data_IF_994847819815
#
_entry.id   IF_994847819815
#
_cell.length_a   1.000
_cell.length_b   1.000
_cell.length_c   1.000
_cell.angle_alpha   90.00
_cell.angle_beta   90.00
_cell.angle_gamma   90.00
#
_symmetry.space_group_name_H-M   'P 1'
#
loop_
_entity.id
_entity.type
_entity.pdbx_description
1 polymer ?
#
# COMPACT_ATOMS: atom_id res chain seq x y z
N UNK A 1 -61.36 25.53 18.86
CA UNK A 1 -59.89 25.23 19.17
C UNK A 1 -59.21 24.11 18.64
N UNK A 2 -58.39 24.97 17.65
CA UNK A 2 -56.79 24.16 16.45
C UNK A 2 -55.91 24.01 17.50
N UNK A 3 -55.52 22.79 17.59
CA UNK A 3 -54.34 21.94 18.46
C UNK A 3 -53.40 22.36 17.02
N UNK A 4 -52.66 22.87 17.02
CA UNK A 4 -51.09 22.83 16.12
C UNK A 4 -50.39 21.94 16.87
N UNK A 5 -49.93 21.14 16.09
CA UNK A 5 -49.08 20.41 16.39
C UNK A 5 -47.27 20.37 15.72
N UNK A 6 -46.35 20.76 16.50
CA UNK A 6 -45.14 21.45 15.75
C UNK A 6 -44.81 19.86 15.46
N UNK A 7 -44.07 19.30 14.61
CA UNK A 7 -43.69 17.83 14.84
C UNK A 7 -41.84 18.97 14.27
N UNK A 8 -41.28 18.26 15.92
CA UNK A 8 -39.93 18.40 15.71
C UNK A 8 -38.95 17.52 15.21
N UNK A 9 -38.59 17.42 13.94
CA UNK A 9 -37.92 16.38 13.39
C UNK A 9 -36.08 17.03 13.54
N UNK A 10 -35.98 15.92 14.47
CA UNK A 10 -34.51 16.07 14.81
C UNK A 10 -33.43 15.36 13.39
N UNK A 11 -32.88 16.38 12.96
CA UNK A 11 -32.14 15.67 11.77
C UNK A 11 -30.62 15.29 12.40
N UNK A 12 -30.66 14.27 12.65
CA UNK A 12 -29.50 13.21 13.06
C UNK A 12 -28.56 13.43 12.03
N UNK A 13 -27.68 14.20 12.40
CA UNK A 13 -26.64 14.73 11.04
C UNK A 13 -25.03 14.15 11.86
N UNK A 14 -25.41 12.72 11.08
CA UNK A 14 -23.78 11.79 11.19
C UNK A 14 -22.91 12.42 10.49
N UNK A 15 -21.59 13.56 10.99
CA UNK A 15 -21.13 13.86 10.58
C UNK A 15 -19.97 12.48 10.87
N UNK A 16 -20.10 11.95 9.54
CA UNK A 16 -18.75 10.81 9.33
C UNK A 16 -17.35 11.76 9.33
N UNK A 17 -16.93 11.73 10.39
CA UNK A 17 -14.98 12.41 10.57
C UNK A 17 -14.41 11.14 10.08
N UNK A 18 -14.39 10.83 8.71
CA UNK A 18 -13.12 10.94 7.91
C UNK A 18 -12.01 11.33 8.35
N UNK A 19 -11.31 10.63 9.28
CA UNK A 19 -9.58 10.70 10.20
C UNK A 19 -8.87 10.70 8.49
N UNK A 20 -8.52 12.00 7.74
CA UNK A 20 -8.07 11.91 7.08
C UNK A 20 -6.31 11.39 7.50
N UNK A 21 -5.85 10.50 7.54
CA UNK A 21 -4.55 10.34 8.21
C UNK A 21 -3.21 10.72 7.35
N UNK A 22 -2.92 11.93 7.76
CA UNK A 22 -1.79 12.28 7.00
C UNK A 22 -0.17 12.00 6.93
N UNK A 23 -0.67 10.60 5.58
CA UNK A 23 0.30 9.97 5.13
C UNK A 23 1.10 11.11 4.66
N UNK A 24 2.85 11.38 4.98
CA UNK A 24 3.53 12.15 3.93
C UNK A 24 4.18 11.62 3.19
N UNK A 25 3.34 11.69 1.74
CA UNK A 25 4.03 11.09 0.30
C UNK A 25 5.67 10.90 0.74
N UNK A 26 6.18 9.29 -0.01
CA UNK A 26 7.25 9.11 0.62
C UNK A 26 8.34 9.45 -0.85
N UNK A 27 9.25 9.99 -1.12
CA UNK A 27 9.66 10.37 -2.26
C UNK A 27 10.96 9.59 -2.82
N UNK A 28 10.46 9.22 -4.32
CA UNK A 28 10.98 8.46 -5.09
C UNK A 28 12.00 8.78 -6.25
N UNK A 29 11.89 10.24 -6.90
CA UNK A 29 12.54 11.14 -7.20
C UNK A 29 11.70 12.59 -7.10
N UNK A 30 12.42 13.73 -7.87
CA UNK A 30 11.71 14.82 -8.60
C UNK A 30 10.53 14.99 -8.89
N UNK A 31 9.78 13.48 -9.40
CA UNK A 31 8.26 13.93 -9.80
C UNK A 31 7.53 12.89 -9.27
N UNK A 32 7.90 11.54 -8.94
CA UNK A 32 7.62 10.82 -8.61
C UNK A 32 7.64 10.58 -6.59
N UNK A 33 6.13 9.65 -5.97
CA UNK A 33 6.21 9.83 -5.09
C UNK A 33 5.76 8.59 -4.59
N UNK A 34 5.48 8.16 -3.14
CA UNK A 34 4.81 6.97 -2.70
C UNK A 34 3.94 7.51 -1.83
N UNK A 35 2.49 6.98 -2.24
CA UNK A 35 1.50 7.06 -0.86
C UNK A 35 0.72 5.51 -0.66
N UNK A 36 0.06 5.65 0.55
CA UNK A 36 -1.11 4.38 0.74
C UNK A 36 -2.29 5.11 1.71
N UNK A 37 -3.10 4.67 1.34
CA UNK A 37 -4.31 5.12 1.51
C UNK A 37 -5.37 4.59 2.60
N UNK A 38 -4.83 3.67 3.34
CA UNK A 38 -5.36 2.83 4.00
C UNK A 38 -3.91 2.24 5.07
N UNK A 39 -4.32 2.44 6.51
CA UNK A 39 -3.76 1.87 7.61
C UNK A 39 -4.59 1.17 8.41
N UNK A 40 -4.54 0.18 8.18
CA UNK A 40 -4.83 -1.38 9.37
C UNK A 40 -4.18 -1.32 10.34
N UNK A 41 -5.26 -0.85 11.59
CA UNK A 41 -4.74 -0.73 13.07
C UNK A 41 -5.05 -1.91 13.62
N UNK A 42 -5.22 -3.18 13.23
CA UNK A 42 -4.95 -3.81 14.25
C UNK A 42 -3.76 -4.38 13.71
N UNK A 43 -3.21 -4.95 12.56
CA UNK A 43 -2.15 -5.78 12.28
C UNK A 43 -1.21 -4.28 11.86
N UNK A 44 -1.16 -3.09 11.95
CA UNK A 44 -0.23 -1.84 12.05
C UNK A 44 0.49 -1.56 10.93
N UNK A 45 -0.54 -2.05 9.86
CA UNK A 45 0.71 -1.91 8.14
C UNK A 45 -0.09 -1.02 7.36
N UNK A 46 0.09 -0.71 6.34
CA UNK A 46 -0.76 -0.57 5.09
C UNK A 46 -0.95 -0.82 4.40
N UNK A 47 -1.96 -0.01 3.38
CA UNK A 47 -2.45 -0.76 2.14
C UNK A 47 -2.69 0.01 1.16
N UNK A 48 -2.98 -0.44 -0.23
CA UNK A 48 -3.19 0.16 -1.48
C UNK A 48 -2.44 1.21 -1.53
N UNK A 49 -0.95 0.78 -1.92
CA UNK A 49 -0.21 1.68 -2.06
C UNK A 49 -0.60 2.71 -3.51
N UNK A 50 0.15 3.58 -4.02
CA UNK A 50 -0.46 4.43 -5.14
C UNK A 50 1.12 5.32 -4.97
N UNK A 51 1.06 5.87 -6.73
CA UNK A 51 2.10 6.73 -7.07
C UNK A 51 1.46 8.02 -7.77
N UNK A 52 2.32 9.05 -6.87
CA UNK A 52 1.56 10.51 -7.05
C UNK A 52 2.38 11.21 -7.77
N UNK A 53 2.57 11.72 -9.35
CA UNK A 53 3.15 12.40 -9.83
C UNK A 53 2.36 13.72 -10.19
N UNK A 54 2.46 14.94 -9.80
CA UNK A 54 2.17 16.15 -10.31
C UNK A 54 0.93 16.28 -9.66
N UNK A 55 0.58 15.96 -8.34
CA UNK A 55 -0.57 15.95 -7.44
C UNK A 55 -1.10 14.95 -7.92
N UNK A 56 -1.42 14.27 -8.66
CA UNK A 56 -2.41 13.39 -9.11
C UNK A 56 -2.10 11.87 -8.72
N UNK A 57 -3.03 10.98 -8.15
CA UNK A 57 -2.71 9.73 -7.65
C UNK A 57 -3.12 8.19 -8.32
N UNK A 58 -2.20 7.63 -8.48
CA UNK A 58 -2.47 6.67 -9.43
C UNK A 58 -2.60 5.47 -8.73
N UNK A 59 -3.19 4.11 -9.20
CA UNK A 59 -2.93 2.89 -8.68
C UNK A 59 -2.11 2.53 -9.36
N UNK A 60 -0.90 1.32 -8.23
CA UNK A 60 -0.38 0.40 -8.91
C UNK A 60 -0.73 -0.86 -9.03
N UNK A 61 -1.18 -1.27 -10.78
CA UNK A 61 -1.65 -2.08 -11.17
C UNK A 61 -0.62 -3.42 -10.74
N UNK A 62 -1.58 -4.59 -10.35
CA UNK A 62 -1.13 -5.50 -10.34
C UNK A 62 -0.36 -5.63 -8.27
N UNK A 63 -0.48 -4.96 -7.49
CA UNK A 63 -0.62 -4.54 -6.28
C UNK A 63 -1.67 -4.75 -5.44
N UNK A 64 -1.85 -6.13 -5.30
CA UNK A 64 -3.33 -6.24 -4.97
C UNK A 64 -4.02 -5.89 -3.68
N UNK A 65 -5.05 -5.51 -2.78
CA UNK A 65 -5.47 -4.32 -2.07
C UNK A 65 -5.32 -5.43 -0.92
N UNK A 66 -5.42 -6.79 -0.86
CA UNK A 66 -5.46 -7.49 0.43
C UNK A 66 -4.46 -7.60 1.12
N UNK A 67 -3.12 -7.13 -0.06
CA UNK A 67 -1.84 -7.39 0.41
C UNK A 67 -0.98 -5.65 1.58
N UNK A 68 -0.63 -6.24 2.54
CA UNK A 68 0.05 -5.12 3.38
C UNK A 68 1.53 -4.60 2.58
N UNK A 69 1.94 -3.56 3.78
CA UNK A 69 3.18 -3.11 3.60
C UNK A 69 3.66 -2.42 4.91
N UNK A 70 4.83 -2.16 5.51
CA UNK A 70 5.70 -1.62 6.58
C UNK A 70 5.43 0.09 6.02
N UNK A 71 4.91 0.60 5.05
CA UNK A 71 4.77 1.70 4.47
C UNK A 71 6.08 2.53 4.64
N UNK A 72 6.80 1.88 4.07
CA UNK A 72 8.25 2.32 3.42
C UNK A 72 8.83 1.58 1.98
N UNK A 73 9.18 2.38 1.63
CA UNK A 73 10.20 1.87 0.36
C UNK A 73 11.34 0.96 0.99
N UNK A 74 11.36 0.09 0.42
CA UNK A 74 12.72 -1.11 0.83
C UNK A 74 13.94 -0.83 -0.02
N UNK A 75 14.03 -0.80 -1.17
CA UNK A 75 15.03 0.02 -1.92
C UNK A 75 14.09 0.90 -3.42
N UNK A 76 15.53 1.49 -4.17
CA UNK A 76 14.84 2.35 -5.23
C UNK A 76 16.31 2.04 -6.01
N UNK A 77 15.81 2.01 -7.48
CA UNK A 77 17.02 1.68 -8.06
C UNK A 77 17.80 2.43 -8.90
N UNK A 78 19.31 2.86 -9.02
CA UNK A 78 19.86 3.62 -9.90
C UNK A 78 19.19 4.59 -10.24
N UNK A 79 18.64 4.48 -10.99
CA UNK A 79 17.71 5.34 -12.28
C UNK A 79 16.36 5.56 -11.89
N UNK A 80 15.93 4.86 -10.94
CA UNK A 80 15.17 5.59 -10.11
C UNK A 80 13.49 5.10 -10.72
N UNK A 81 13.69 4.29 -11.89
CA UNK A 81 12.56 3.45 -12.62
C UNK A 81 11.66 2.55 -11.66
N UNK A 82 12.63 2.03 -11.02
CA UNK A 82 12.15 0.90 -9.92
C UNK A 82 11.93 0.86 -8.49
N UNK A 83 10.65 0.70 -8.00
CA UNK A 83 11.02 0.42 -6.26
C UNK A 83 10.78 -0.72 -5.98
N UNK A 84 11.10 -1.02 -4.93
CA UNK A 84 10.81 -2.68 -4.20
C UNK A 84 9.91 -2.12 -2.94
N UNK A 85 8.56 -2.49 -2.90
CA UNK A 85 7.74 -2.72 -1.92
C UNK A 85 7.16 -3.65 -0.84
N UNK A 86 7.62 -4.32 0.07
CA UNK A 86 6.71 -5.35 0.93
C UNK A 86 5.36 -5.68 0.21
N UNK A 87 5.17 -6.50 0.30
CA UNK A 87 3.90 -7.17 -0.11
C UNK A 87 3.32 -8.36 0.69
N UNK A 88 3.22 -8.05 1.51
CA UNK A 88 2.67 -9.15 2.62
C UNK A 88 1.17 -9.20 3.02
N UNK A 89 1.00 -10.99 2.75
CA UNK A 89 -0.48 -11.67 3.02
C UNK A 89 -0.29 -11.37 4.55
N UNK A 90 -1.39 -11.23 5.05
CA UNK A 90 -2.02 -11.02 6.16
C UNK A 90 -3.37 -11.24 7.03
N UNK A 91 -3.48 -12.29 7.77
CA UNK A 91 -4.90 -12.17 8.07
C UNK A 91 -5.12 -13.86 8.69
N UNK A 92 -6.36 -13.85 9.50
CA UNK A 92 -7.01 -14.78 10.05
C UNK A 92 -7.70 -16.15 9.48
N UNK A 93 -7.28 -17.10 9.20
CA UNK A 93 -8.17 -17.75 8.89
C UNK A 93 -8.90 -18.90 9.79
N UNK A 94 -9.83 -19.10 9.60
CA UNK A 94 -11.07 -19.69 10.44
C UNK A 94 -11.17 -21.32 9.99
N UNK A 95 -10.97 -22.30 10.64
CA UNK A 95 -11.33 -23.53 10.22
C UNK A 95 -12.44 -23.92 10.63
N UNK A 96 -13.32 -23.06 11.49
CA UNK A 96 -14.49 -23.47 11.90
C UNK A 96 -14.20 -23.56 13.64
N UNK A 97 -13.32 -23.73 14.41
CA UNK A 97 -12.94 -24.23 15.69
C UNK A 97 -12.10 -22.87 16.04
N UNK A 98 -10.84 -22.76 15.32
CA UNK A 98 -9.93 -21.50 16.01
C UNK A 98 -9.55 -20.96 14.68
N UNK A 99 -9.36 -19.41 14.91
CA UNK A 99 -9.06 -18.70 14.60
C UNK A 99 -7.27 -18.30 14.29
N UNK A 100 -6.97 -18.78 13.15
CA UNK A 100 -5.49 -18.79 13.26
C UNK A 100 -4.58 -17.84 12.43
N UNK A 101 -4.14 -16.84 12.80
CA UNK A 101 -3.58 -15.93 12.17
C UNK A 101 -2.05 -15.97 11.12
N UNK A 102 -2.21 -15.80 9.73
CA UNK A 102 -1.73 -16.30 8.90
C UNK A 102 -0.66 -14.95 8.34
N UNK A 103 1.19 -15.09 8.41
CA UNK A 103 1.63 -14.29 7.30
C UNK A 103 2.44 -15.19 6.66
N UNK A 104 2.54 -14.08 5.58
CA UNK A 104 3.51 -14.61 4.57
C UNK A 104 4.12 -13.13 3.51
N UNK A 105 5.40 -13.26 4.22
CA UNK A 105 6.16 -11.78 3.47
C UNK A 105 6.83 -12.15 1.99
N UNK A 106 6.38 -11.30 1.56
CA UNK A 106 6.95 -11.28 0.03
C UNK A 106 7.33 -9.80 -0.69
N UNK A 107 7.64 -9.83 -1.20
CA UNK A 107 7.94 -7.88 -1.93
C UNK A 107 7.38 -8.00 -3.26
N UNK A 108 7.70 -6.78 -4.31
CA UNK A 108 7.00 -6.56 -5.39
C UNK A 108 8.23 -5.70 -5.76
N UNK A 109 9.01 -5.75 -6.86
CA UNK A 109 9.48 -4.76 -7.35
C UNK A 109 8.12 -3.85 -8.63
N UNK A 110 8.46 -2.70 -8.69
CA UNK A 110 7.18 -1.81 -9.10
C UNK A 110 7.96 -0.81 -10.02
N UNK A 111 7.60 -0.78 -11.64
CA UNK A 111 7.70 0.48 -12.89
C UNK A 111 6.85 1.13 -12.06
N UNK A 112 7.27 2.95 -12.00
CA UNK A 112 7.25 3.75 -11.00
C UNK A 112 6.62 4.36 -12.26
N UNK A 113 6.77 4.54 -13.39
CA UNK A 113 6.33 5.32 -14.83
C UNK A 113 5.20 4.63 -14.90
N UNK A 114 5.16 3.54 -15.06
CA UNK A 114 3.87 2.43 -15.27
C UNK A 114 2.97 2.07 -14.43
N UNK A 115 3.10 2.62 -13.48
CA UNK A 115 2.42 1.82 -12.00
C UNK A 115 1.89 0.60 -12.08
N UNK A 116 2.89 -0.38 -12.35
CA UNK A 116 2.70 -1.29 -12.16
C UNK A 116 3.65 -2.11 -11.41
N UNK A 117 3.21 -3.13 -10.51
CA UNK A 117 4.02 -4.46 -10.35
C UNK A 117 4.72 -5.21 -11.64
N UNK A 118 5.97 -5.18 -11.94
CA UNK A 118 6.86 -6.16 -13.19
C UNK A 118 7.35 -7.57 -12.43
N UNK A 119 7.10 -7.15 -11.52
CA UNK A 119 7.76 -8.89 -10.45
C UNK A 119 7.97 -9.14 -9.55
N UNK A 120 7.37 -10.05 -8.61
CA UNK A 120 6.99 -10.62 -6.98
C UNK A 120 8.34 -11.37 -6.93
N UNK A 121 8.39 -10.89 -5.67
CA UNK A 121 10.29 -11.79 -5.09
C UNK A 121 9.73 -12.59 -4.20
N UNK A 122 9.38 -13.87 -4.21
CA UNK A 122 9.40 -14.67 -3.26
C UNK A 122 10.95 -15.33 -2.62
N UNK A 123 11.42 -14.86 -1.94
CA UNK A 123 12.40 -15.30 -1.01
C UNK A 123 13.80 -14.64 -1.40
N UNK A 124 13.40 -13.54 -2.41
CA UNK A 124 14.30 -12.73 -3.77
C UNK A 124 14.43 -11.34 -2.78
N UNK A 125 13.96 -10.93 -1.77
CA UNK A 125 13.60 -9.38 -0.89
C UNK A 125 15.23 -9.07 -0.49
N UNK A 126 15.96 -10.12 0.01
CA UNK A 126 17.04 -9.43 0.39
C UNK A 126 18.25 -8.89 -0.81
N UNK A 127 17.87 -8.89 -1.88
CA UNK A 127 18.44 -8.92 -3.18
C UNK A 127 18.81 -6.95 -3.46
N UNK A 128 19.92 -6.64 -4.28
CA UNK A 128 20.38 -5.47 -4.36
C UNK A 128 20.24 -5.14 -5.36
N UNK A 129 20.08 -3.67 -5.76
CA UNK A 129 20.08 -2.85 -7.34
C UNK A 129 21.82 -2.99 -7.47
N UNK A 130 22.17 -3.30 -8.72
CA UNK A 130 23.30 -3.30 -9.50
C UNK A 130 23.49 -2.15 -9.86
N UNK A 131 24.75 -1.42 -10.80
CA UNK A 131 24.90 -0.38 -11.47
C UNK A 131 24.25 -0.09 -12.54
N UNK A 132 23.49 -0.85 -13.09
CA UNK A 132 22.45 -0.97 -14.48
C UNK A 132 21.17 -1.11 -14.38
N UNK A 133 21.05 -0.52 -12.74
CA UNK A 133 19.40 -1.12 -12.26
C UNK A 133 18.85 -2.56 -12.62
N UNK A 134 19.39 -3.50 -12.46
CA UNK A 134 18.97 -4.84 -12.15
C UNK A 134 19.04 -5.15 -10.91
N UNK A 135 18.70 -6.13 -10.15
CA UNK A 135 18.25 -6.85 -8.97
C UNK A 135 18.90 -7.89 -8.86
N UNK A 136 19.59 -8.36 -8.01
CA UNK A 136 20.80 -9.04 -7.30
C UNK A 136 20.53 -9.87 -6.43
N UNK A 137 20.18 -10.93 -6.54
CA UNK A 137 20.14 -12.00 -5.01
C UNK A 137 21.53 -12.87 -4.80
N UNK A 138 22.42 -13.02 -3.89
CA UNK A 138 23.22 -14.40 -3.78
C UNK A 138 24.17 -14.26 -5.15
N UNK A 139 24.14 -13.11 -5.73
CA UNK A 139 25.10 -13.23 -7.73
C UNK A 139 24.33 -13.77 -8.64
N UNK A 140 22.96 -13.76 -8.39
CA UNK A 140 21.89 -14.26 -9.74
C UNK A 140 21.50 -13.22 -9.60
N UNK A 141 20.92 -12.70 -11.00
CA UNK A 141 20.18 -12.19 -11.60
C UNK A 141 18.73 -12.03 -11.64
N UNK A 142 17.85 -11.38 -10.93
CA UNK A 142 16.78 -11.77 -10.70
C UNK A 142 15.68 -10.91 -11.50
N UNK A 143 16.07 -9.74 -11.72
CA UNK A 143 15.49 -8.54 -12.99
C UNK A 143 16.10 -7.99 -13.56
#
# INVERSE_FOLDING_TARGET
>A
KKSIIILLLFTIIIIFSQTKSNIIPISISKSYQLGFTEYNKEFKLYQNPYILKGGKRYKIKGYHNANYSGGKILSISPNKKYIVLDYISKGYVDDGVNKILYENYLCVIVDVAKRKVVTELQGDCGGKWNKQSRWVNDGKLIF
#
